data_IF_167059773374
#
_entry.id   IF_167059773374
#
_cell.length_a   1.000
_cell.length_b   1.000
_cell.length_c   1.000
_cell.angle_alpha   90.00
_cell.angle_beta   90.00
_cell.angle_gamma   90.00
#
_symmetry.space_group_name_H-M   'P 1'
#
loop_
_entity.id
_entity.type
_entity.pdbx_description
1 polymer ?
#
# COMPACT_ATOMS: atom_id res chain seq x y z
N UNK A 1 75.17 50.70 -14.72
CA UNK A 1 75.85 49.75 -14.15
C UNK A 1 75.00 49.40 -12.64
N UNK A 2 74.39 48.28 -12.64
CA UNK A 2 74.39 46.92 -11.91
C UNK A 2 73.23 47.05 -12.18
N UNK A 3 73.51 45.52 -12.70
CA UNK A 3 71.88 44.58 -13.00
C UNK A 3 71.61 43.93 -11.55
N UNK A 4 70.53 43.35 -11.02
CA UNK A 4 70.06 42.45 -9.44
C UNK A 4 69.21 41.83 -10.10
N UNK A 5 69.90 40.44 -10.66
CA UNK A 5 68.92 39.52 -10.50
C UNK A 5 68.65 38.89 -9.22
N UNK A 6 67.39 39.19 -9.18
CA UNK A 6 66.54 38.67 -7.93
C UNK A 6 66.17 36.66 -8.49
N UNK A 7 67.06 35.92 -8.19
CA UNK A 7 66.33 34.60 -8.41
C UNK A 7 65.54 34.02 -7.36
N UNK A 8 63.71 33.82 -7.58
CA UNK A 8 62.99 32.97 -6.39
C UNK A 8 63.47 31.62 -6.74
N UNK A 9 63.78 31.28 -5.52
CA UNK A 9 63.54 29.40 -5.71
C UNK A 9 62.14 28.92 -5.48
N UNK A 10 61.06 28.67 -6.77
CA UNK A 10 60.31 27.81 -6.50
C UNK A 10 60.53 26.35 -5.68
N UNK A 11 60.04 26.39 -4.62
CA UNK A 11 59.51 25.57 -3.30
C UNK A 11 58.64 24.44 -4.25
N UNK A 12 58.53 23.24 -4.36
CA UNK A 12 58.07 22.27 -4.90
C UNK A 12 56.56 22.00 -3.93
N UNK A 13 55.41 22.63 -4.29
CA UNK A 13 54.24 22.13 -4.46
C UNK A 13 53.99 20.72 -3.62
N UNK A 14 54.25 20.22 -2.61
CA UNK A 14 52.96 19.10 -2.10
C UNK A 14 52.43 18.66 -2.50
N UNK A 15 52.00 17.83 -3.50
CA UNK A 15 50.91 17.01 -4.15
C UNK A 15 50.25 16.81 -2.39
N UNK A 16 49.53 17.50 -1.50
CA UNK A 16 49.28 16.24 -0.39
C UNK A 16 48.01 15.45 -0.76
N UNK A 17 48.22 14.17 -0.49
CA UNK A 17 47.50 13.05 -1.19
C UNK A 17 46.14 13.11 -1.00
N UNK A 18 45.06 13.46 -1.64
CA UNK A 18 43.76 13.19 -1.57
C UNK A 18 43.35 12.01 -0.57
N UNK A 19 42.89 12.15 0.76
CA UNK A 19 42.23 11.53 1.07
C UNK A 19 41.71 10.13 0.74
N UNK A 20 42.03 8.98 1.13
CA UNK A 20 41.80 7.82 0.24
C UNK A 20 40.27 7.95 0.57
N UNK A 21 39.69 7.60 -0.65
CA UNK A 21 37.89 7.16 -0.25
C UNK A 21 37.75 6.12 0.31
N UNK A 22 36.88 6.36 1.71
CA UNK A 22 36.38 4.95 2.64
C UNK A 22 36.04 3.81 1.75
N UNK A 23 37.06 3.08 2.73
CA UNK A 23 36.41 1.37 1.82
C UNK A 23 34.95 0.89 2.73
N UNK A 24 34.61 -0.14 1.38
CA UNK A 24 33.02 -0.52 2.12
C UNK A 24 32.47 -0.50 2.96
N UNK A 25 34.02 -1.16 4.11
CA UNK A 25 34.24 -1.89 5.38
C UNK A 25 34.03 -0.37 6.56
N UNK A 26 34.80 0.51 5.68
CA UNK A 26 34.89 2.28 7.13
C UNK A 26 33.74 2.67 6.97
N UNK A 27 32.76 2.62 5.54
CA UNK A 27 31.28 3.17 5.36
C UNK A 27 30.33 2.14 6.32
N UNK A 28 30.52 0.94 6.56
CA UNK A 28 29.70 0.57 7.69
C UNK A 28 29.94 0.80 8.88
N UNK A 29 31.09 0.84 9.17
CA UNK A 29 31.30 1.00 10.77
C UNK A 29 31.38 2.91 11.20
N UNK A 30 30.72 3.58 9.83
CA UNK A 30 30.24 5.38 10.14
C UNK A 30 29.63 5.18 11.85
N UNK A 31 30.22 6.28 12.00
CA UNK A 31 29.38 6.60 13.20
C UNK A 31 27.42 6.70 13.10
N UNK A 32 26.94 7.00 12.07
CA UNK A 32 25.62 6.54 11.43
C UNK A 32 25.18 5.52 11.30
N UNK A 33 25.86 4.53 10.74
CA UNK A 33 25.60 3.07 10.57
C UNK A 33 25.61 2.51 12.39
N UNK A 34 26.57 3.13 13.35
CA UNK A 34 26.70 2.10 14.45
C UNK A 34 25.33 2.96 15.26
N UNK A 35 24.95 4.09 15.11
CA UNK A 35 23.21 4.67 15.50
C UNK A 35 22.13 4.01 14.97
N UNK A 36 22.22 3.95 13.81
CA UNK A 36 21.33 3.18 13.46
C UNK A 36 20.94 1.78 13.91
N UNK A 37 21.81 0.79 14.16
CA UNK A 37 22.23 -0.73 14.99
C UNK A 37 21.18 -0.75 15.98
N UNK A 38 20.65 -0.23 16.60
CA UNK A 38 19.47 -0.41 17.73
C UNK A 38 18.24 -0.46 16.85
N UNK A 39 18.08 0.48 16.19
CA UNK A 39 16.66 0.80 15.59
C UNK A 39 16.16 -0.34 14.25
N UNK A 40 17.73 -0.86 13.64
CA UNK A 40 17.79 -2.01 12.78
C UNK A 40 17.35 -3.15 13.44
N UNK A 41 18.02 -3.90 14.73
CA UNK A 41 18.07 -4.79 15.36
C UNK A 41 16.74 -4.85 15.83
N UNK A 42 15.93 -3.97 16.16
CA UNK A 42 14.33 -3.94 16.86
C UNK A 42 13.52 -4.30 15.31
N UNK A 43 14.19 -3.80 14.54
CA UNK A 43 13.01 -4.03 13.49
C UNK A 43 13.30 -5.18 12.84
N UNK A 44 14.50 -5.88 13.11
CA UNK A 44 14.44 -7.05 12.58
C UNK A 44 14.27 -8.41 12.89
N UNK A 45 13.95 -7.78 14.56
CA UNK A 45 13.37 -8.52 15.68
C UNK A 45 12.11 -8.83 15.66
N UNK A 46 11.33 -7.77 15.25
CA UNK A 46 10.32 -7.23 15.72
C UNK A 46 9.05 -7.51 14.55
N UNK A 47 10.28 -7.90 13.38
CA UNK A 47 9.24 -7.81 11.81
C UNK A 47 9.65 -9.23 11.18
N UNK A 48 11.19 -9.30 11.04
CA UNK A 48 12.02 -10.35 10.02
C UNK A 48 11.45 -11.80 10.98
N UNK A 49 11.63 -11.71 12.13
CA UNK A 49 11.43 -12.66 13.21
C UNK A 49 10.60 -13.44 13.20
N UNK A 50 9.13 -13.04 13.45
CA UNK A 50 7.55 -13.35 13.01
C UNK A 50 7.21 -13.87 11.79
N UNK A 51 7.66 -13.42 10.97
CA UNK A 51 7.90 -14.15 9.20
C UNK A 51 8.74 -15.21 9.11
N UNK A 52 9.76 -15.01 9.85
CA UNK A 52 10.94 -16.69 9.14
C UNK A 52 9.72 -17.09 10.19
N UNK A 53 9.62 -17.28 11.08
CA UNK A 53 8.53 -18.06 12.59
C UNK A 53 7.18 -18.96 11.49
N UNK A 54 6.48 -17.97 10.64
CA UNK A 54 5.29 -18.25 9.14
C UNK A 54 6.15 -19.00 8.87
N UNK A 55 7.12 -18.54 7.96
CA UNK A 55 7.66 -19.34 7.18
C UNK A 55 8.15 -20.81 7.37
N UNK A 56 8.54 -20.97 8.65
CA UNK A 56 9.22 -21.98 8.53
C UNK A 56 7.77 -22.89 9.75
N UNK A 57 6.73 -22.57 10.18
CA UNK A 57 5.12 -23.05 10.50
C UNK A 57 4.56 -23.84 9.10
N UNK A 58 4.90 -23.02 8.33
CA UNK A 58 3.99 -23.40 6.93
C UNK A 58 4.81 -24.61 6.03
N UNK A 59 6.16 -25.12 6.89
CA UNK A 59 6.92 -26.52 6.47
C UNK A 59 6.42 -27.55 7.74
N UNK A 60 5.83 -27.39 8.41
CA UNK A 60 5.53 -28.42 10.10
C UNK A 60 4.44 -28.69 9.42
N UNK A 61 4.34 -30.28 10.49
CA UNK A 61 3.13 -31.45 10.13
C UNK A 61 1.76 -30.71 10.47
N UNK A 62 0.78 -30.73 9.92
CA UNK A 62 -0.60 -30.31 10.18
C UNK A 62 -0.87 -30.52 11.21
N UNK A 63 -1.58 -29.88 12.08
CA UNK A 63 -2.05 -29.52 13.79
C UNK A 63 -1.23 -30.02 14.70
N UNK A 64 0.48 -29.72 14.63
CA UNK A 64 1.28 -29.96 15.28
C UNK A 64 1.39 -28.06 15.63
N UNK A 65 2.38 -27.85 16.91
CA UNK A 65 3.08 -26.77 17.33
C UNK A 65 4.62 -27.10 17.65
N UNK A 66 5.03 -28.46 16.52
CA UNK A 66 6.41 -28.34 17.11
C UNK A 66 6.88 -28.20 15.31
N UNK A 67 7.92 -26.91 15.25
CA UNK A 67 8.29 -26.65 14.33
C UNK A 67 9.43 -27.52 13.56
N UNK A 68 10.56 -27.89 14.54
CA UNK A 68 11.54 -28.31 13.78
C UNK A 68 11.82 -30.35 13.42
N UNK A 69 10.45 -30.52 13.97
CA UNK A 69 10.40 -31.79 14.12
C UNK A 69 10.05 -32.91 12.92
N UNK A 70 9.38 -32.19 11.55
CA UNK A 70 9.10 -32.78 10.75
C UNK A 70 8.91 -31.84 9.60
N UNK A 71 9.95 -31.74 8.43
CA UNK A 71 9.24 -30.61 7.30
C UNK A 71 8.25 -31.56 6.18
N UNK A 72 7.45 -30.98 5.66
CA UNK A 72 6.38 -31.75 4.95
C UNK A 72 6.07 -30.37 3.81
N UNK A 73 5.60 -31.41 2.80
CA UNK A 73 4.89 -30.11 1.98
C UNK A 73 3.56 -30.42 1.97
N UNK A 74 2.80 -31.08 2.81
CA UNK A 74 1.21 -31.41 2.95
C UNK A 74 0.73 -30.51 3.15
N UNK A 75 0.69 -29.39 3.76
CA UNK A 75 0.15 -28.12 3.66
C UNK A 75 -0.11 -27.15 2.42
N UNK A 76 0.97 -27.45 1.97
CA UNK A 76 0.90 -26.85 0.29
C UNK A 76 0.58 -27.92 -0.84
N UNK A 77 0.52 -29.27 -0.68
CA UNK A 77 -0.24 -30.24 -1.41
C UNK A 77 -1.60 -30.07 -1.36
N UNK A 78 -2.32 -29.39 -0.10
CA UNK A 78 -3.89 -29.51 0.76
C UNK A 78 -4.12 -28.11 -0.62
N UNK A 79 -3.50 -27.48 -0.38
CA UNK A 79 -3.98 -25.81 -0.63
C UNK A 79 -3.63 -26.13 -1.93
N UNK A 80 -3.65 -27.05 -2.88
CA UNK A 80 -3.28 -26.99 -4.28
C UNK A 80 -4.11 -28.15 -4.61
N UNK A 81 -4.35 -29.55 -4.05
CA UNK A 81 -4.99 -30.52 -4.54
C UNK A 81 -6.36 -30.13 -3.56
N UNK A 82 -6.59 -29.61 -2.59
CA UNK A 82 -7.43 -29.48 -1.47
C UNK A 82 -8.81 -28.81 -2.11
N UNK A 83 -9.71 -28.46 -1.11
CA UNK A 83 -11.06 -28.01 -2.26
C UNK A 83 -10.47 -26.92 -1.87
N UNK A 84 -11.94 -26.46 -3.41
CA UNK A 84 -12.03 -25.29 -4.50
C UNK A 84 -12.56 -24.50 -3.07
N UNK A 85 -12.40 -24.65 -2.03
CA UNK A 85 -13.23 -23.08 -1.05
C UNK A 85 -12.12 -22.41 -0.95
N UNK A 86 -10.64 -22.61 -0.70
CA UNK A 86 -9.44 -21.97 -0.57
C UNK A 86 -9.09 -20.90 -1.95
N UNK A 87 -9.31 -21.38 -2.86
CA UNK A 87 -9.15 -20.96 -4.38
C UNK A 87 -10.47 -19.71 -4.74
N UNK A 88 -11.82 -20.65 -4.16
CA UNK A 88 -12.76 -19.18 -4.13
C UNK A 88 -12.54 -18.40 -3.25
N UNK A 89 -11.90 -18.29 -2.07
CA UNK A 89 -12.20 -17.19 -1.17
C UNK A 89 -10.55 -15.94 -1.71
N UNK A 90 -9.78 -17.00 -1.98
CA UNK A 90 -8.73 -16.14 -3.33
C UNK A 90 -8.95 -15.35 -4.10
N UNK A 91 -10.10 -16.01 -5.36
CA UNK A 91 -10.49 -15.03 -5.99
C UNK A 91 -11.27 -13.99 -6.03
N UNK A 92 -11.98 -14.18 -4.56
CA UNK A 92 -12.85 -13.43 -4.01
C UNK A 92 -12.19 -12.04 -3.88
N UNK A 93 -11.33 -12.47 -2.84
CA UNK A 93 -10.28 -11.54 -2.38
C UNK A 93 -9.55 -10.73 -3.40
N UNK A 94 -9.10 -11.30 -4.71
CA UNK A 94 -8.72 -10.71 -5.54
C UNK A 94 -9.16 -9.85 -6.67
N UNK A 95 -10.56 -10.33 -6.66
CA UNK A 95 -11.67 -9.54 -7.19
C UNK A 95 -11.96 -8.10 -6.39
N UNK A 96 -12.52 -8.62 -4.92
CA UNK A 96 -12.64 -7.24 -4.72
C UNK A 96 -11.65 -6.22 -4.06
N UNK A 97 -10.03 -6.40 -4.28
CA UNK A 97 -8.49 -5.97 -4.43
C UNK A 97 -9.01 -4.95 -5.61
N UNK A 98 -9.23 -6.05 -6.87
CA UNK A 98 -9.25 -5.26 -8.24
C UNK A 98 -10.37 -3.89 -8.19
N UNK A 99 -11.19 -4.48 -8.07
CA UNK A 99 -12.42 -4.05 -8.18
C UNK A 99 -12.38 -2.31 -7.30
N UNK A 100 -11.88 -2.27 -5.76
CA UNK A 100 -11.66 -1.43 -4.93
C UNK A 100 -10.64 -0.69 -5.86
N UNK A 101 -9.21 -1.05 -6.01
CA UNK A 101 -8.75 -0.41 -6.65
C UNK A 101 -8.77 0.85 -7.76
N UNK A 102 -9.54 0.02 -9.07
CA UNK A 102 -9.99 -0.06 -10.37
C UNK A 102 -11.36 1.56 -9.70
N UNK A 103 -12.25 1.57 -8.43
CA UNK A 103 -12.87 2.39 -8.67
C UNK A 103 -12.41 3.69 -7.57
N UNK A 104 -11.35 3.46 -6.58
CA UNK A 104 -11.11 4.34 -6.00
C UNK A 104 -9.91 5.04 -7.00
N UNK A 105 -9.15 4.30 -7.99
CA UNK A 105 -8.57 5.12 -9.14
C UNK A 105 -9.14 6.24 -9.69
N UNK A 106 -10.69 5.92 -10.24
CA UNK A 106 -11.56 6.83 -10.37
C UNK A 106 -12.10 7.46 -9.78
N UNK A 107 -12.19 7.80 -8.16
CA UNK A 107 -13.00 8.32 -7.32
C UNK A 107 -11.84 9.37 -6.74
N UNK A 108 -10.80 8.71 -6.47
CA UNK A 108 -9.34 9.86 -5.67
C UNK A 108 -9.05 10.90 -7.12
N UNK A 109 -8.42 10.34 -8.23
CA UNK A 109 -7.94 10.84 -9.42
C UNK A 109 -8.53 12.32 -9.17
N UNK A 110 -10.17 13.02 -9.36
CA UNK A 110 -10.42 14.18 -9.37
C UNK A 110 -10.34 14.90 -7.74
N UNK A 111 -10.52 14.42 -7.12
CA UNK A 111 -10.25 14.45 -5.57
C UNK A 111 -9.13 15.27 -5.27
N UNK A 112 -8.13 14.21 -5.58
CA UNK A 112 -6.47 14.45 -5.52
C UNK A 112 -6.34 15.71 -6.52
N UNK A 113 -6.57 15.80 -8.09
CA UNK A 113 -6.78 17.08 -8.96
C UNK A 113 -7.12 18.31 -8.30
N UNK A 114 -8.92 18.17 -7.91
CA UNK A 114 -8.90 19.31 -7.07
C UNK A 114 -8.52 19.83 -5.74
N UNK A 115 -7.62 18.98 -4.82
CA UNK A 115 -6.58 19.31 -3.89
C UNK A 115 -5.50 20.35 -4.40
N UNK A 116 -4.86 19.96 -5.28
CA UNK A 116 -4.18 20.33 -5.99
C UNK A 116 -4.00 21.88 -6.60
N UNK A 117 -5.07 21.67 -7.69
CA UNK A 117 -5.47 22.57 -8.91
C UNK A 117 -6.30 23.34 -8.58
N UNK A 118 -7.78 23.13 -7.60
CA UNK A 118 -8.62 23.93 -7.45
C UNK A 118 -8.90 23.99 -6.30
N UNK A 119 -8.98 23.71 -5.12
CA UNK A 119 -9.11 24.03 -4.00
C UNK A 119 -8.13 25.45 -3.08
N UNK A 120 -7.17 25.49 -3.95
CA UNK A 120 -5.97 27.05 -3.17
C UNK A 120 -6.20 26.69 -2.24
N UNK A 121 -6.65 27.57 -1.11
CA UNK A 121 -6.48 27.55 0.18
C UNK A 121 -7.04 26.58 1.32
N UNK A 122 -8.43 26.32 0.76
CA UNK A 122 -9.16 25.06 1.15
C UNK A 122 -8.90 24.20 1.03
N UNK A 123 -7.25 23.37 0.70
CA UNK A 123 -7.09 22.24 0.13
C UNK A 123 -6.28 21.70 1.08
N UNK A 124 -6.03 22.26 2.13
CA UNK A 124 -5.67 21.82 3.62
C UNK A 124 -7.19 21.20 4.65
N UNK A 125 -7.70 22.08 4.37
CA UNK A 125 -9.06 21.98 5.43
C UNK A 125 -10.17 20.50 4.65
N UNK A 126 -9.78 20.49 3.44
CA UNK A 126 -10.15 18.90 2.30
C UNK A 126 -9.52 18.30 2.97
N UNK A 127 -8.22 18.19 2.97
CA UNK A 127 -7.07 16.70 3.09
C UNK A 127 -7.08 16.30 4.63
N UNK A 128 -7.57 17.61 5.71
CA UNK A 128 -8.14 17.42 6.83
C UNK A 128 -9.36 16.50 6.74
N UNK A 129 -10.07 16.62 6.46
CA UNK A 129 -11.43 16.18 5.99
C UNK A 129 -11.31 14.72 6.17
N UNK A 130 -10.35 14.20 4.89
CA UNK A 130 -9.88 12.79 4.77
C UNK A 130 -8.94 12.39 5.03
N UNK A 131 -8.16 12.66 6.13
CA UNK A 131 -7.56 12.68 7.75
C UNK A 131 -8.25 11.82 8.50
N UNK A 132 -9.20 12.94 9.44
CA UNK A 132 -9.91 12.69 10.21
C UNK A 132 -9.95 10.90 10.69
N UNK A 133 -11.38 10.37 9.59
CA UNK A 133 -11.67 9.17 9.72
C UNK A 133 -10.62 8.22 10.35
N UNK A 134 -9.57 8.59 10.19
CA UNK A 134 -8.02 7.34 10.08
C UNK A 134 -7.85 7.62 11.74
N UNK A 135 -8.47 8.72 12.23
CA UNK A 135 -8.15 8.73 13.88
C UNK A 135 -9.13 7.85 14.62
N UNK A 136 -10.65 7.31 13.79
CA UNK A 136 -11.61 6.58 14.40
C UNK A 136 -11.07 4.62 14.04
N UNK A 137 -10.96 3.98 15.03
CA UNK A 137 -10.79 2.27 14.27
C UNK A 137 -11.25 2.17 13.50
N UNK A 138 -11.37 1.51 12.27
CA UNK A 138 -11.97 0.56 11.85
C UNK A 138 -13.04 0.26 11.85
N UNK A 139 -13.24 -0.87 12.91
CA UNK A 139 -14.23 -1.73 12.87
C UNK A 139 -15.59 -0.64 13.84
N UNK A 140 -15.23 0.14 14.06
CA UNK A 140 -15.89 1.24 14.90
C UNK A 140 -16.55 2.31 13.48
N UNK A 141 -16.03 2.42 12.69
CA UNK A 141 -16.85 3.33 11.61
C UNK A 141 -17.68 2.07 10.81
N UNK A 142 -16.81 0.21 10.49
CA UNK A 142 -18.04 -0.23 9.91
C UNK A 142 -19.25 -0.72 10.16
N UNK A 143 -19.05 -1.08 11.99
CA UNK A 143 -20.08 -1.16 12.48
C UNK A 143 -20.75 0.46 12.73
N UNK A 144 -20.98 1.72 12.27
CA UNK A 144 -21.73 2.48 11.89
C UNK A 144 -21.86 2.51 10.85
N UNK A 145 -21.39 1.98 9.70
CA UNK A 145 -22.44 1.26 8.36
C UNK A 145 -23.41 0.69 8.94
N UNK A 146 -23.23 -0.58 9.59
CA UNK A 146 -24.44 -1.51 9.86
C UNK A 146 -25.12 -1.24 10.73
N UNK A 147 -25.30 0.23 11.79
CA UNK A 147 -26.15 1.07 11.71
C UNK A 147 -27.26 1.47 11.19
N UNK A 148 -26.16 2.05 10.12
CA UNK A 148 -27.06 3.05 9.28
C UNK A 148 -28.18 2.21 8.26
N UNK A 149 -27.52 1.00 7.85
CA UNK A 149 -28.00 0.30 6.39
C UNK A 149 -28.73 -1.13 7.40
N UNK A 150 -29.06 -0.94 8.07
CA UNK A 150 -29.96 -1.76 8.76
C UNK A 150 -30.99 -2.24 8.43
N UNK A 151 -31.99 -3.04 8.43
CA UNK A 151 -33.56 -3.07 8.50
C UNK A 151 -34.19 -2.18 10.05
N UNK A 152 -34.76 -1.19 9.67
CA UNK A 152 -35.36 -0.62 11.05
C UNK A 152 -34.43 0.58 11.15
N UNK A 153 -32.96 0.48 10.55
CA UNK A 153 -31.72 1.34 10.98
C UNK A 153 -32.01 3.07 10.87
N UNK A 154 -31.19 3.50 10.27
CA UNK A 154 -30.83 5.32 10.04
C UNK A 154 -31.79 5.69 9.15
N UNK A 155 -31.00 5.10 7.85
CA UNK A 155 -31.54 5.07 6.57
C UNK A 155 -33.53 4.88 5.95
N UNK A 156 -33.25 3.31 6.82
CA UNK A 156 -34.75 2.71 6.64
C UNK A 156 -35.72 3.57 7.11
N UNK A 157 -35.33 4.52 8.73
CA UNK A 157 -36.40 5.11 9.31
C UNK A 157 -36.68 6.76 9.01
N UNK A 158 -35.66 6.91 8.40
CA UNK A 158 -35.36 8.44 7.87
C UNK A 158 -36.22 8.23 6.30
N UNK A 159 -36.45 6.91 5.64
CA UNK A 159 -36.85 7.00 4.11
C UNK A 159 -38.43 6.93 4.47
N UNK A 160 -38.65 6.15 5.53
CA UNK A 160 -40.30 5.55 5.72
C UNK A 160 -40.42 7.02 6.78
N UNK A 161 -40.18 8.15 7.21
CA UNK A 161 -40.63 9.36 7.38
C UNK A 161 -41.22 10.10 6.35
N UNK A 162 -39.88 9.93 5.44
CA UNK A 162 -40.71 10.91 4.06
C UNK A 162 -41.03 10.15 3.40
N UNK A 163 -41.69 8.94 3.76
CA UNK A 163 -43.00 8.82 2.90
C UNK A 163 -42.84 7.58 1.97
N UNK A 164 -41.30 6.92 1.94
CA UNK A 164 -41.25 5.68 0.96
C UNK A 164 -41.30 4.15 1.76
N UNK A 165 -41.55 3.20 1.32
CA UNK A 165 -41.56 1.93 1.55
C UNK A 165 -40.66 1.77 2.39
N UNK A 166 -39.28 1.81 2.34
CA UNK A 166 -38.23 1.58 2.92
C UNK A 166 -37.01 1.97 2.30
N UNK A 167 -35.62 1.67 2.56
CA UNK A 167 -34.59 1.28 2.48
C UNK A 167 -34.09 0.21 1.94
N UNK A 168 -33.25 -0.17 0.39
CA UNK A 168 -32.88 -1.25 -0.08
C UNK A 168 -32.04 -1.89 1.09
N UNK A 169 -32.42 -3.07 0.75
CA UNK A 169 -31.49 -3.88 1.78
C UNK A 169 -30.01 -4.90 1.35
N UNK A 170 -29.36 -3.69 1.07
CA UNK A 170 -27.85 -3.73 0.65
C UNK A 170 -26.96 -4.56 1.70
N UNK A 171 -27.00 -4.49 2.99
CA UNK A 171 -26.24 -4.80 3.93
C UNK A 171 -26.29 -6.44 4.12
N UNK A 172 -24.98 -6.66 4.17
CA UNK A 172 -24.59 -8.26 4.24
C UNK A 172 -24.86 -8.94 2.86
N UNK A 173 -24.37 -8.02 1.70
CA UNK A 173 -24.07 -8.71 0.50
C UNK A 173 -22.92 -8.22 -0.27
N UNK A 174 -22.25 -8.79 -1.36
CA UNK A 174 -20.68 -8.77 -2.02
C UNK A 174 -21.00 -6.91 -2.09
N UNK A 175 -21.93 -6.34 -2.93
CA UNK A 175 -21.65 -4.75 -3.10
C UNK A 175 -21.36 -3.93 -1.60
N UNK A 176 -21.69 -4.71 -0.68
CA UNK A 176 -21.81 -4.00 0.36
C UNK A 176 -20.11 -3.37 0.99
N UNK A 177 -19.52 -5.01 0.84
CA UNK A 177 -18.63 -5.04 1.06
C UNK A 177 -17.29 -3.85 0.59
N UNK A 178 -17.57 -3.98 -0.67
CA UNK A 178 -16.89 -3.11 -1.87
C UNK A 178 -17.17 -1.70 -1.35
N UNK A 179 -18.50 -1.13 -1.10
CA UNK A 179 -18.32 0.05 -0.95
C UNK A 179 -18.11 0.60 0.51
N UNK A 180 -17.54 -0.56 1.62
CA UNK A 180 -16.88 -0.77 2.78
C UNK A 180 -15.83 -0.56 2.44
N UNK A 181 -14.84 -1.15 2.02
CA UNK A 181 -12.92 -0.97 1.32
C UNK A 181 -13.16 0.51 0.24
N UNK A 182 -14.04 1.31 -0.15
CA UNK A 182 -13.93 2.08 -1.12
C UNK A 182 -14.09 3.16 0.22
N UNK A 183 -14.74 3.29 1.02
CA UNK A 183 -14.63 3.95 2.26
C UNK A 183 -13.68 4.07 3.09
N UNK A 184 -12.26 2.82 3.28
CA UNK A 184 -11.90 2.71 4.33
C UNK A 184 -10.73 3.29 3.60
N UNK A 185 -10.38 2.32 2.09
CA UNK A 185 -9.14 2.86 1.61
C UNK A 185 -8.72 3.84 0.81
N UNK A 186 -10.24 4.94 0.57
CA UNK A 186 -9.57 6.23 0.37
C UNK A 186 -8.62 7.19 0.59
N UNK A 187 -8.67 6.96 1.69
CA UNK A 187 -7.35 7.95 1.75
C UNK A 187 -5.83 7.32 1.41
N UNK A 188 -5.69 5.86 1.54
CA UNK A 188 -4.73 5.62 1.20
C UNK A 188 -4.56 5.33 -0.37
N UNK A 189 -5.47 5.47 -1.01
CA UNK A 189 -5.55 6.31 -2.60
C UNK A 189 -4.91 7.33 -2.95
N UNK A 190 -5.54 8.21 -1.78
CA UNK A 190 -5.83 9.82 -2.54
C UNK A 190 -4.47 10.44 -1.85
N UNK A 191 -3.91 10.10 -1.30
CA UNK A 191 -2.71 10.87 -0.93
C UNK A 191 -1.44 10.44 -1.58
N UNK A 192 -1.32 9.25 -1.83
CA UNK A 192 -0.15 9.28 -2.65
C UNK A 192 -0.15 10.02 -4.04
N UNK A 193 -1.69 9.59 -4.20
CA UNK A 193 -2.01 10.51 -5.77
C UNK A 193 -1.92 11.71 -5.50
N UNK A 194 -2.45 12.35 -5.04
CA UNK A 194 -2.11 13.93 -4.78
C UNK A 194 -0.90 14.16 -4.35
N UNK A 195 0.30 13.37 -3.81
CA UNK A 195 1.76 14.10 -4.01
C UNK A 195 2.20 13.26 -5.35
N UNK A 196 1.98 12.67 -6.17
CA UNK A 196 2.13 12.36 -7.21
C UNK A 196 1.82 13.48 -8.40
N UNK A 197 0.62 14.00 -8.40
CA UNK A 197 0.33 15.33 -9.27
C UNK A 197 0.72 16.50 -8.46
N UNK A 198 0.96 16.81 -7.03
CA UNK A 198 1.86 18.00 -6.90
C UNK A 198 3.11 18.22 -7.52
N UNK A 199 3.71 16.39 -7.79
CA UNK A 199 5.51 16.86 -8.32
C UNK A 199 5.30 17.00 -9.75
N UNK A 200 4.20 17.64 -10.49
CA UNK A 200 3.70 18.33 -11.92
C UNK A 200 4.24 19.07 -11.99
N UNK A 201 4.86 19.80 -12.67
CA UNK A 201 4.81 21.51 -12.92
C UNK A 201 4.37 21.84 -13.28
N UNK A 202 3.95 23.06 -13.18
CA UNK A 202 3.02 23.87 -13.76
C UNK A 202 3.57 24.35 -14.97
N UNK A 203 4.69 25.17 -15.02
CA UNK A 203 5.30 25.37 -16.74
C UNK A 203 5.03 24.44 -17.95
N UNK A 204 5.05 22.92 -17.44
CA UNK A 204 4.97 22.16 -18.52
C UNK A 204 3.80 21.88 -18.84
N UNK A 205 2.49 22.28 -17.94
CA UNK A 205 1.04 22.24 -18.14
C UNK A 205 1.14 23.58 -19.10
N UNK A 206 1.29 24.74 -18.89
CA UNK A 206 1.52 26.15 -19.56
C UNK A 206 2.00 26.02 -21.05
N UNK A 207 3.48 25.06 -21.49
CA UNK A 207 4.42 25.06 -22.68
C UNK A 207 3.53 24.38 -23.24
N UNK A 208 2.08 22.92 -22.91
CA UNK A 208 1.50 22.30 -23.13
C UNK A 208 0.56 22.89 -24.10
N UNK A 209 -0.41 24.11 -22.99
CA UNK A 209 -0.80 24.81 -23.93
C UNK A 209 -0.63 25.60 -24.46
N UNK A 210 0.36 26.41 -24.47
CA UNK A 210 0.94 27.34 -25.75
C UNK A 210 1.21 26.78 -27.08
N UNK A 211 1.71 25.83 -27.15
CA UNK A 211 1.40 24.10 -28.49
C UNK A 211 0.57 23.98 -28.70
N UNK A 212 -0.57 24.18 -28.44
CA UNK A 212 -2.38 24.52 -28.62
C UNK A 212 -2.78 23.01 -28.04
N UNK A 213 -2.81 22.06 -27.29
CA UNK A 213 -2.92 20.86 -26.71
C UNK A 213 -3.83 21.23 -26.04
N UNK A 214 -5.19 20.56 -26.21
CA UNK A 214 -6.40 20.40 -25.37
C UNK A 214 -5.88 19.95 -23.99
N UNK A 215 -7.40 20.18 -23.45
CA UNK A 215 -7.24 19.28 -21.82
C UNK A 215 -6.97 17.63 -21.93
N UNK A 216 -7.63 17.15 -22.46
CA UNK A 216 -7.56 15.63 -22.74
C UNK A 216 -6.27 15.41 -23.12
N UNK A 217 -5.91 16.15 -24.20
CA UNK A 217 -3.99 15.92 -24.28
C UNK A 217 -3.39 15.88 -23.26
N UNK A 218 -3.10 17.52 -22.27
CA UNK A 218 -2.58 18.00 -21.21
C UNK A 218 -2.85 16.72 -20.26
N UNK A 219 -4.09 16.07 -19.79
CA UNK A 219 -4.05 15.30 -18.76
C UNK A 219 -3.40 13.76 -19.19
N UNK A 220 -3.53 13.30 -20.34
CA UNK A 220 -3.27 12.04 -21.30
C UNK A 220 -1.28 11.50 -21.19
N UNK A 221 -1.07 12.83 -21.58
CA UNK A 221 0.56 12.97 -22.15
C UNK A 221 1.36 13.81 -21.03
N UNK A 222 0.76 14.56 -19.96
CA UNK A 222 1.43 15.45 -19.47
C UNK A 222 1.26 14.95 -17.87
N UNK A 223 0.17 15.47 -17.31
CA UNK A 223 0.07 14.88 -15.92
C UNK A 223 -0.30 13.69 -15.53
N UNK A 224 -1.12 12.63 -16.07
CA UNK A 224 -0.92 11.37 -15.96
C UNK A 224 0.38 10.63 -15.71
N UNK A 225 1.09 10.81 -16.98
CA UNK A 225 2.64 10.40 -17.21
C UNK A 225 3.47 10.71 -15.67
N UNK A 226 3.62 12.01 -15.51
CA UNK A 226 3.86 12.67 -14.85
C UNK A 226 3.88 12.04 -12.99
N UNK A 227 2.23 12.02 -12.95
CA UNK A 227 1.97 11.80 -11.84
C UNK A 227 1.87 10.14 -11.65
N UNK A 228 2.23 9.40 -12.34
CA UNK A 228 2.20 7.84 -12.72
C UNK A 228 3.08 7.32 -11.43
N UNK A 229 3.90 7.69 -10.75
CA UNK A 229 4.80 7.36 -9.35
C UNK A 229 3.42 7.40 -8.69
N UNK A 230 3.31 8.43 -8.14
CA UNK A 230 1.79 8.66 -7.01
C UNK A 230 0.66 7.52 -6.86
N UNK A 231 0.19 7.55 -8.60
CA UNK A 231 -0.98 6.80 -9.10
C UNK A 231 -0.70 5.38 -8.40
N UNK A 232 0.54 5.23 -8.46
CA UNK A 232 1.21 3.35 -8.56
C UNK A 232 1.13 3.07 -7.74
N UNK A 233 1.73 3.64 -6.14
CA UNK A 233 2.13 3.88 -5.03
C UNK A 233 1.08 3.54 -4.37
N UNK A 234 -0.59 3.96 -4.65
CA UNK A 234 -1.27 4.61 -4.42
C UNK A 234 -2.34 3.13 -4.74
N UNK A 235 -1.98 2.99 -5.58
CA UNK A 235 -2.77 1.92 -6.53
C UNK A 235 -2.69 0.55 -5.77
N UNK A 236 -0.99 0.71 -5.42
CA UNK A 236 -0.29 -0.77 -4.81
C UNK A 236 -0.78 -0.90 -3.26
N UNK A 237 -0.52 0.08 -2.60
CA UNK A 237 -1.38 0.46 -1.50
C UNK A 237 -2.48 -0.28 -1.01
N UNK A 238 -3.60 0.37 -1.77
CA UNK A 238 -4.56 -0.28 -2.01
C UNK A 238 -5.36 -1.15 -2.22
N UNK A 239 -4.26 -2.25 -3.20
CA UNK A 239 -4.41 -3.37 -3.43
C UNK A 239 -4.02 -4.16 -2.63
N UNK A 240 -2.81 -3.97 -1.64
CA UNK A 240 -2.08 -4.58 -0.73
C UNK A 240 -3.11 -4.88 0.86
N UNK A 241 -3.85 -3.70 0.60
CA UNK A 241 -4.66 -3.64 1.98
C UNK A 241 -5.86 -4.29 1.48
N UNK A 242 -6.34 -4.16 0.28
CA UNK A 242 -7.91 -4.59 -0.13
C UNK A 242 -7.67 -6.54 -0.13
N UNK A 243 -6.77 -7.09 -0.63
CA UNK A 243 -6.37 -8.31 -0.32
C UNK A 243 -6.36 -9.29 1.28
N UNK A 244 -6.02 -8.04 2.18
CA UNK A 244 -5.97 -8.54 3.65
C UNK A 244 -7.93 -7.84 3.93
N UNK A 245 -8.26 -7.61 3.84
CA UNK A 245 -9.86 -7.14 3.84
C UNK A 245 -10.72 -7.92 4.71
N UNK A 246 -10.38 -8.26 6.10
CA UNK A 246 -11.39 -9.11 7.02
C UNK A 246 -12.46 -8.26 7.39
N UNK A 247 -11.55 -7.12 7.79
CA UNK A 247 -12.99 -6.23 8.83
C UNK A 247 -14.26 -6.28 7.87
N UNK A 248 -14.20 -5.81 6.73
CA UNK A 248 -15.17 -5.50 5.81
C UNK A 248 -16.45 -6.73 5.34
N UNK A 249 -15.83 -8.09 4.81
CA UNK A 249 -16.32 -8.54 4.60
C UNK A 249 -16.84 -9.78 5.64
N UNK A 250 -16.36 -9.54 6.84
CA UNK A 250 -17.22 -9.99 8.12
C UNK A 250 -18.22 -8.82 8.35
N UNK A 251 -17.72 -7.44 8.79
CA UNK A 251 -18.80 -6.71 9.76
C UNK A 251 -20.16 -6.65 8.37
N UNK A 252 -19.65 -5.87 7.13
CA UNK A 252 -20.95 -5.41 6.79
C UNK A 252 -20.94 -6.72 5.36
N UNK A 253 -20.32 -7.45 5.06
CA UNK A 253 -20.16 -8.89 4.15
C UNK A 253 -21.28 -9.52 5.28
N UNK A 254 -21.61 -10.05 6.20
CA UNK A 254 -21.99 -10.73 7.20
C UNK A 254 -21.53 -12.29 6.75
N UNK A 255 -20.24 -12.95 6.24
CA UNK A 255 -19.99 -13.91 5.77
C UNK A 255 -20.87 -14.78 4.77
N UNK A 256 -21.35 -12.97 3.82
CA UNK A 256 -21.58 -14.01 2.42
C UNK A 256 -20.94 -14.10 1.52
N UNK A 257 -19.98 -14.10 2.12
CA UNK A 257 -18.32 -14.40 1.16
C UNK A 257 -17.35 -14.19 1.66
N UNK A 258 -16.50 -15.47 1.81
CA UNK A 258 -15.56 -15.70 2.40
C UNK A 258 -14.19 -15.12 1.39
N UNK A 259 -13.14 -14.31 2.15
CA UNK A 259 -11.96 -13.82 1.91
C UNK A 259 -10.81 -14.81 2.07
N UNK A 260 -9.96 -14.77 1.55
CA UNK A 260 -8.48 -15.62 1.98
C UNK A 260 -7.83 -14.87 3.26
N UNK A 261 -7.95 -13.70 3.82
CA UNK A 261 -7.84 -13.65 4.69
C UNK A 261 -8.51 -14.02 6.49
N UNK A 262 -9.93 -13.74 5.87
CA UNK A 262 -10.68 -14.70 6.61
C UNK A 262 -10.21 -16.37 7.28
N UNK A 263 -9.77 -17.14 6.03
CA UNK A 263 -9.58 -18.72 6.03
C UNK A 263 -8.30 -18.39 6.83
N UNK A 264 -7.33 -17.65 6.44
CA UNK A 264 -6.02 -17.71 7.31
C UNK A 264 -6.22 -17.53 8.77
N UNK A 265 -7.31 -16.11 9.27
CA UNK A 265 -8.17 -16.19 10.46
C UNK A 265 -8.54 -17.25 10.94
N UNK A 266 -9.21 -18.06 10.19
CA UNK A 266 -10.18 -19.56 10.84
C UNK A 266 -9.06 -20.96 11.15
N UNK A 267 -7.75 -20.50 10.14
CA UNK A 267 -7.13 -21.40 10.38
C UNK A 267 -6.00 -21.47 11.92
N UNK A 268 -5.96 -20.00 12.19
CA UNK A 268 -5.39 -19.58 12.88
C UNK A 268 -6.09 -20.12 14.49
N UNK A 269 -7.38 -19.80 14.36
CA UNK A 269 -7.98 -19.24 16.20
C UNK A 269 -8.97 -21.00 15.96
N UNK A 270 -9.91 -20.99 14.79
CA UNK A 270 -10.78 -22.27 15.48
C UNK A 270 -10.29 -23.49 14.83
N UNK A 271 -9.71 -23.77 13.70
CA UNK A 271 -9.45 -25.04 13.51
C UNK A 271 -7.78 -25.10 14.35
N UNK A 272 -7.05 -24.48 14.98
CA UNK A 272 -5.59 -24.38 15.86
C UNK A 272 -4.92 -25.39 14.35
N UNK A 273 -4.75 -25.41 13.34
CA UNK A 273 -4.07 -25.98 12.28
C UNK A 273 -2.82 -24.86 11.36
N UNK A 274 -2.25 -24.31 12.67
CA UNK A 274 -1.28 -22.98 12.55
C UNK A 274 -0.47 -23.22 11.25
N UNK A 275 0.39 -24.84 11.00
CA UNK A 275 1.07 -24.97 9.79
C UNK A 275 0.36 -24.64 8.43
N UNK A 276 -1.11 -24.87 8.45
CA UNK A 276 -1.80 -24.77 7.30
C UNK A 276 -2.12 -22.83 7.33
N UNK A 277 -2.32 -22.73 8.02
CA UNK A 277 -2.37 -20.88 8.38
C UNK A 277 -1.25 -20.10 7.82
N UNK A 278 -0.17 -20.65 8.44
CA UNK A 278 0.90 -20.19 8.17
C UNK A 278 1.19 -20.65 6.48
N UNK A 279 0.70 -21.80 5.71
CA UNK A 279 1.25 -22.09 4.56
C UNK A 279 0.24 -20.95 3.50
N UNK A 280 -0.99 -20.90 3.81
CA UNK A 280 -1.73 -19.43 3.28
C UNK A 280 -1.12 -18.39 3.43
N UNK A 281 -1.11 -17.72 4.61
CA UNK A 281 0.14 -16.83 4.37
C UNK A 281 1.01 -16.55 3.73
N UNK A 282 2.06 -17.48 3.67
CA UNK A 282 3.27 -17.72 2.72
C UNK A 282 2.82 -17.59 1.14
N UNK A 283 1.73 -18.37 0.77
CA UNK A 283 1.47 -18.24 -1.04
C UNK A 283 0.55 -16.76 -1.01
N UNK A 284 0.21 -16.11 -0.11
CA UNK A 284 -0.34 -14.80 -0.12
C UNK A 284 0.79 -14.29 0.03
N UNK A 285 1.30 -13.90 0.70
CA UNK A 285 2.48 -13.05 0.61
C UNK A 285 3.37 -12.71 -0.63
N UNK A 286 3.74 -14.27 -1.13
CA UNK A 286 4.56 -14.42 -2.39
C UNK A 286 3.79 -13.69 -3.22
N UNK A 287 2.49 -14.31 -3.40
CA UNK A 287 1.28 -13.87 -4.62
C UNK A 287 1.55 -12.26 -4.58
N UNK A 288 1.44 -11.70 -3.64
CA UNK A 288 2.14 -9.60 -3.18
C UNK A 288 2.88 -9.37 -3.58
N UNK A 289 4.11 -10.28 -3.08
CA UNK A 289 5.54 -9.43 -2.95
C UNK A 289 5.88 -9.42 -4.94
N UNK A 290 5.36 -10.55 -5.27
CA UNK A 290 5.80 -10.61 -6.96
C UNK A 290 5.20 -9.59 -7.82
N UNK A 291 3.21 -9.49 -7.19
CA UNK A 291 2.99 -8.34 -7.70
C UNK A 291 3.58 -7.04 -7.50
N UNK A 292 4.18 -6.70 -6.43
CA UNK A 292 4.82 -5.53 -5.82
C UNK A 292 5.93 -5.23 -6.48
N UNK A 293 6.50 -6.67 -6.82
CA UNK A 293 7.81 -6.65 -7.54
C UNK A 293 7.83 -6.15 -9.08
N UNK A 294 6.81 -6.41 -10.03
CA UNK A 294 6.50 -6.60 -10.99
C UNK A 294 5.87 -5.13 -10.90
N UNK A 295 5.28 -4.42 -10.20
CA UNK A 295 4.87 -3.13 -10.37
C UNK A 295 6.32 -1.63 -10.43
N UNK A 296 6.93 -2.70 -9.46
CA UNK A 296 8.14 -1.43 -9.03
C UNK A 296 9.39 -1.74 -10.31
N UNK A 297 9.69 -2.69 -10.83
CA UNK A 297 10.33 -3.31 -12.10
C UNK A 297 9.30 -2.52 -13.39
N UNK A 298 8.55 -1.98 -13.24
CA UNK A 298 7.90 -1.12 -14.54
C UNK A 298 8.37 0.50 -14.14
N UNK A 299 8.41 0.38 -12.97
CA UNK A 299 9.17 2.37 -12.30
C UNK A 299 10.36 2.47 -12.81
N UNK A 300 10.51 3.35 -13.82
CA UNK A 300 11.70 3.69 -14.08
C UNK A 300 12.39 4.94 -12.04
N UNK A 301 13.00 4.24 -11.64
CA UNK A 301 13.00 4.64 -10.11
C UNK A 301 14.56 5.63 -10.57
N UNK A 302 14.83 5.47 -11.20
CA UNK A 302 16.26 6.69 -11.44
C UNK A 302 15.85 8.16 -11.75
N UNK A 303 14.59 7.63 -12.71
CA UNK A 303 13.59 9.35 -13.39
C UNK A 303 12.57 10.23 -11.75
N UNK A 304 12.61 8.85 -10.89
CA UNK A 304 12.27 9.43 -9.81
C UNK A 304 12.68 9.78 -8.75
N UNK A 305 14.19 9.58 -8.90
CA UNK A 305 15.14 9.89 -7.86
C UNK A 305 16.36 11.29 -8.25
N UNK A 306 15.71 11.40 -9.59
CA UNK A 306 16.52 12.66 -10.41
C UNK A 306 17.90 12.49 -10.44
N UNK A 307 18.30 11.12 -10.13
CA UNK A 307 19.66 10.73 -10.94
C UNK A 307 19.76 10.69 -12.47
N UNK A 308 20.08 11.64 -12.61
CA UNK A 308 20.59 11.48 -13.59
C UNK A 308 21.99 12.38 -13.64
#
# INVERSE_FOLDING_TARGET
>A
MAQTTLSHPTAPVSLEAAPALPTKRDALLSLGARCSLPVILLLAVGFVAPLIAIFAYSFAKPRTFEVFRSFTLVNYAEIFNGSNTVWLSFLWSLGFAFATCALLAVIAYPIAYGLNRVFGKWSSLVSILFVFPLFVSENVRLYGWVLFFIKNGVLDGTLKMLGFEGGPQILFQPPMILAGMLYVYLPFMLFPMTLGLAMVPRDLIDAARDLGANRWQIWREVEVPLAMPGILIGMLLTFVLGIGAVAEAKILGGQSVIVISHDIEIAFTYSQNWPLGSALAVVVTIFIGALTLAVFSRLDLDRLLGRR
#
